data_IF_828776321271
#
_entry.id   IF_828776321271
#
_cell.length_a   1.000
_cell.length_b   1.000
_cell.length_c   1.000
_cell.angle_alpha   90.00
_cell.angle_beta   90.00
_cell.angle_gamma   90.00
#
_symmetry.space_group_name_H-M   'P 1'
#
loop_
_entity.id
_entity.type
_entity.pdbx_description
1 polymer ?
#
# COMPACT_ATOMS: atom_id res chain seq x y z
N UNK A 1 1.35 7.15 12.80
CA UNK A 1 1.02 6.38 11.96
C UNK A 1 -0.06 6.21 11.62
N UNK A 2 -0.42 6.28 9.82
CA UNK A 2 0.14 4.40 10.18
C UNK A 2 2.20 4.34 8.96
N UNK A 3 1.46 3.03 9.06
CA UNK A 3 2.85 2.49 8.19
C UNK A 3 2.08 1.71 6.69
N UNK A 4 2.81 1.89 5.62
CA UNK A 4 2.15 1.17 4.60
C UNK A 4 3.29 0.72 4.12
N UNK A 5 3.41 -0.72 3.19
CA UNK A 5 4.14 -1.25 2.73
C UNK A 5 3.01 -1.84 1.22
N UNK A 6 4.21 -1.27 0.23
CA UNK A 6 3.74 -2.17 -1.08
C UNK A 6 4.54 -2.74 -1.53
N UNK A 7 4.49 -3.67 -1.94
CA UNK A 7 4.85 -5.46 -2.76
C UNK A 7 4.61 -5.28 -4.10
N UNK A 8 5.32 -5.50 -5.18
CA UNK A 8 5.06 -5.47 -6.35
C UNK A 8 6.26 -6.25 -7.10
N UNK A 9 5.62 -6.93 -8.17
CA UNK A 9 6.43 -8.05 -8.72
C UNK A 9 7.35 -7.17 -10.23
N UNK A 10 8.83 -7.87 -10.16
CA UNK A 10 9.60 -6.98 -11.59
C UNK A 10 9.47 -7.22 -12.53
N UNK A 11 8.37 -7.72 -12.81
CA UNK A 11 7.99 -7.84 -14.57
C UNK A 11 6.76 -6.48 -14.66
N UNK A 12 6.54 -5.66 -13.44
CA UNK A 12 5.80 -4.44 -14.09
C UNK A 12 6.74 -3.15 -14.17
N UNK A 13 7.50 -3.21 -15.29
CA UNK A 13 8.75 -2.61 -15.85
C UNK A 13 8.12 -0.86 -15.37
N UNK A 14 7.43 -0.09 -15.86
CA UNK A 14 6.67 0.98 -15.98
C UNK A 14 6.30 1.74 -14.57
N UNK A 15 5.65 0.31 -13.62
CA UNK A 15 5.93 1.10 -12.01
C UNK A 15 6.59 1.82 -11.27
N UNK A 16 6.55 3.08 -11.43
CA UNK A 16 7.36 4.19 -10.98
C UNK A 16 7.13 4.31 -8.86
N UNK A 17 8.11 3.36 -8.84
CA UNK A 17 7.75 3.13 -7.05
C UNK A 17 7.60 4.24 -6.21
N UNK A 18 8.41 5.45 -6.22
CA UNK A 18 8.60 6.33 -5.84
C UNK A 18 7.25 7.26 -5.98
N UNK A 19 6.75 7.80 -7.50
CA UNK A 19 5.46 8.32 -7.54
C UNK A 19 4.47 7.23 -6.88
N UNK A 20 4.75 6.17 -6.84
CA UNK A 20 3.25 5.28 -5.93
C UNK A 20 3.38 5.98 -4.77
N UNK A 21 4.27 5.46 -4.08
CA UNK A 21 4.14 5.87 -2.39
C UNK A 21 4.06 7.33 -2.33
N UNK A 22 4.38 8.13 -3.11
CA UNK A 22 3.57 9.85 -2.98
C UNK A 22 2.42 10.09 -3.08
N UNK A 23 2.36 9.39 -4.30
CA UNK A 23 0.60 9.45 -4.92
C UNK A 23 -0.21 8.76 -2.86
N UNK A 24 0.42 7.17 -2.74
CA UNK A 24 -0.58 6.75 -1.50
C UNK A 24 -0.43 7.85 -0.40
N UNK A 25 0.44 8.34 -0.03
CA UNK A 25 0.91 8.54 1.39
C UNK A 25 -0.06 10.19 0.79
N UNK A 26 -0.30 10.89 -0.12
CA UNK A 26 -1.13 11.96 -0.47
C UNK A 26 -2.65 11.92 -0.37
N UNK A 27 -3.16 10.55 -1.03
CA UNK A 27 -4.50 9.89 -0.44
C UNK A 27 -4.44 10.02 0.96
N UNK A 28 -4.07 9.01 1.71
CA UNK A 28 -3.73 8.96 3.15
C UNK A 28 -4.18 9.92 4.03
N UNK A 29 -3.05 11.50 3.95
CA UNK A 29 -3.20 12.48 4.55
C UNK A 29 -4.77 13.38 3.61
N UNK A 30 -5.15 12.89 2.19
CA UNK A 30 -6.44 13.70 1.89
C UNK A 30 -7.84 12.66 2.78
N UNK A 31 -7.76 11.52 3.26
CA UNK A 31 -8.38 10.93 4.27
C UNK A 31 -9.04 11.69 5.34
N UNK A 32 -7.84 12.89 5.83
CA UNK A 32 -8.49 12.98 6.88
C UNK A 32 -8.68 11.94 8.52
N UNK A 33 -8.18 10.71 8.13
CA UNK A 33 -7.58 9.89 9.79
C UNK A 33 -6.37 9.93 10.33
N UNK A 34 -5.80 11.22 10.37
CA UNK A 34 -4.31 10.97 10.59
C UNK A 34 -3.93 11.95 10.76
N UNK A 35 -3.59 12.53 11.92
CA UNK A 35 -3.74 13.87 12.90
C UNK A 35 -2.16 14.83 12.17
N UNK A 36 -1.22 13.81 11.73
CA UNK A 36 -0.09 14.45 11.42
C UNK A 36 0.82 13.64 10.19
N UNK A 37 0.82 14.56 8.66
CA UNK A 37 1.37 14.06 7.70
C UNK A 37 2.77 13.00 8.05
N UNK A 38 3.36 13.86 8.46
CA UNK A 38 5.02 12.75 8.69
C UNK A 38 5.04 11.77 9.64
N UNK A 39 3.69 11.59 10.25
CA UNK A 39 3.33 9.90 11.00
C UNK A 39 3.04 8.68 9.90
N UNK A 40 2.80 9.60 8.75
CA UNK A 40 2.35 8.01 7.63
C UNK A 40 4.17 7.97 6.97
N UNK A 41 4.40 6.59 6.92
CA UNK A 41 5.66 6.00 6.06
C UNK A 41 5.41 5.17 5.24
N UNK A 42 5.87 5.30 4.18
CA UNK A 42 5.52 4.16 3.40
C UNK A 42 6.62 3.61 2.77
N UNK A 43 6.39 2.56 2.03
CA UNK A 43 7.50 2.14 1.28
C UNK A 43 7.45 0.92 0.74
N UNK A 44 8.36 0.81 -0.28
CA UNK A 44 8.60 -0.30 -1.16
C UNK A 44 8.77 -1.25 -1.40
N UNK A 45 8.85 -2.37 -2.02
CA UNK A 45 9.87 -3.73 -2.12
C UNK A 45 9.34 -3.81 -3.58
N UNK A 46 10.40 -4.40 -4.48
CA UNK A 46 10.11 -5.11 -5.58
C UNK A 46 10.56 -6.28 -5.48
N UNK A 47 9.72 -7.22 -6.02
CA UNK A 47 9.66 -9.33 -5.72
C UNK A 47 10.46 -9.45 -6.98
N UNK A 48 11.60 -9.44 -6.88
CA UNK A 48 12.35 -9.96 -7.98
C UNK A 48 11.93 -11.52 -8.43
N UNK A 49 11.90 -12.23 -6.82
CA UNK A 49 11.56 -13.47 -7.44
C UNK A 49 9.93 -14.17 -6.70
N UNK A 50 8.82 -14.30 -8.18
CA UNK A 50 7.49 -14.67 -7.77
C UNK A 50 7.39 -15.74 -8.28
N UNK A 51 6.59 -16.24 -8.40
CA UNK A 51 5.03 -16.84 -9.05
C UNK A 51 3.53 -16.30 -8.69
N UNK A 52 2.77 -16.38 -9.52
CA UNK A 52 1.73 -16.24 -9.35
C UNK A 52 0.51 -17.24 -10.02
N UNK A 53 -0.12 -18.17 -8.95
CA UNK A 53 -0.61 -19.33 -9.38
C UNK A 53 0.47 -20.56 -10.09
N UNK A 54 -0.24 -21.43 -10.79
CA UNK A 54 0.51 -22.39 -11.39
C UNK A 54 0.66 -22.76 -13.45
N UNK A 55 0.48 -21.93 -13.62
CA UNK A 55 -0.28 -21.43 -15.11
C UNK A 55 1.36 -21.39 -15.69
N UNK A 56 0.87 -21.12 -17.03
CA UNK A 56 2.83 -20.89 -17.84
C UNK A 56 1.69 -19.64 -18.07
N UNK A 57 0.76 -18.93 -18.07
CA UNK A 57 0.44 -17.51 -18.45
C UNK A 57 1.21 -16.50 -17.28
N UNK A 58 1.82 -15.29 -18.01
CA UNK A 58 2.56 -14.02 -17.42
C UNK A 58 1.32 -13.22 -16.22
N UNK A 59 1.39 -13.16 -15.03
CA UNK A 59 0.82 -12.95 -14.13
C UNK A 59 2.01 -11.95 -12.97
N UNK A 60 1.60 -10.66 -13.03
CA UNK A 60 1.58 -10.09 -11.57
C UNK A 60 0.92 -9.86 -10.60
N UNK A 61 1.79 -8.79 -9.61
CA UNK A 61 0.75 -8.39 -8.46
C UNK A 61 1.14 -7.14 -7.78
N UNK A 62 0.32 -6.52 -7.31
CA UNK A 62 0.89 -5.45 -6.41
C UNK A 62 -0.11 -5.39 -5.09
N UNK A 63 0.57 -5.67 -4.29
CA UNK A 63 -0.02 -5.44 -2.68
C UNK A 63 0.49 -4.43 -1.58
N UNK A 64 -0.69 -3.79 -1.13
CA UNK A 64 -0.46 -2.93 -0.49
C UNK A 64 -0.88 -3.15 0.85
N UNK A 65 -0.34 -3.18 2.05
CA UNK A 65 -0.40 -3.33 3.57
C UNK A 65 -0.38 -2.05 4.16
N UNK A 66 -1.79 -1.71 4.74
CA UNK A 66 -1.55 -0.50 5.96
C UNK A 66 -2.09 -0.30 7.16
N UNK A 67 -0.91 -0.62 8.06
CA UNK A 67 -0.91 -0.87 9.10
C UNK A 67 -1.21 0.16 9.90
N UNK A 68 -2.55 0.51 10.96
CA UNK A 68 -2.82 1.22 11.67
C UNK A 68 -2.90 1.10 12.99
N UNK A 69 -2.96 1.84 14.01
CA UNK A 69 -3.49 1.41 15.13
C UNK A 69 -5.11 1.21 15.59
N UNK A 70 -5.52 -0.01 16.13
CA UNK A 70 -7.14 -0.49 16.04
C UNK A 70 -7.66 0.74 16.77
N UNK A 71 -8.89 0.14 16.52
CA UNK A 71 -9.99 1.38 17.00
C UNK A 71 -10.97 2.10 16.05
N UNK A 72 -10.40 2.34 14.99
CA UNK A 72 -11.10 2.75 13.79
C UNK A 72 -12.12 1.71 12.98
N UNK A 73 -13.60 2.30 13.14
CA UNK A 73 -15.00 1.45 12.33
C UNK A 73 -14.29 0.73 11.34
N UNK A 74 -15.04 -0.44 10.57
CA UNK A 74 -15.14 -1.40 9.48
C UNK A 74 -15.23 -0.34 8.88
N UNK A 75 -16.34 0.57 8.45
CA UNK A 75 -16.28 1.64 7.24
C UNK A 75 -15.15 2.53 7.27
N UNK A 76 -14.87 3.12 8.16
CA UNK A 76 -13.05 4.01 8.02
C UNK A 76 -12.28 3.04 6.87
N UNK A 77 -12.12 1.50 7.60
CA UNK A 77 -11.09 1.00 7.24
C UNK A 77 -11.49 0.54 5.52
N UNK A 78 -12.55 0.28 4.98
CA UNK A 78 -13.12 0.20 4.09
C UNK A 78 -12.95 1.07 3.06
N UNK A 79 -13.26 2.55 3.48
CA UNK A 79 -13.18 3.57 2.59
C UNK A 79 -11.50 3.73 2.81
N UNK A 80 -10.75 3.40 3.46
CA UNK A 80 -9.48 3.75 3.33
C UNK A 80 -8.80 2.75 2.07
N UNK A 81 -9.36 1.12 2.68
CA UNK A 81 -8.65 0.48 1.51
C UNK A 81 -9.40 0.78 -0.03
N UNK A 82 -9.99 0.92 -0.25
CA UNK A 82 -10.86 1.24 -1.39
C UNK A 82 -10.19 2.83 -1.84
N UNK A 83 -9.72 3.77 -1.41
CA UNK A 83 -9.05 5.23 -1.84
C UNK A 83 -8.09 4.31 -2.19
N UNK A 84 -7.02 3.21 -1.55
CA UNK A 84 -5.72 3.47 -1.66
C UNK A 84 -5.68 2.66 -3.28
N UNK A 85 -7.09 1.38 -2.74
CA UNK A 85 -6.75 0.38 -4.33
C UNK A 85 -7.53 1.05 -5.98
N UNK A 86 -7.75 2.53 -5.94
CA UNK A 86 -8.26 3.79 -6.71
C UNK A 86 -6.62 3.97 -7.32
N UNK A 87 -5.74 4.45 -5.93
CA UNK A 87 -4.50 4.93 -6.25
C UNK A 87 -3.85 4.07 -7.24
N UNK A 88 -3.87 2.70 -6.23
CA UNK A 88 -2.89 1.45 -7.23
C UNK A 88 -3.64 1.56 -8.32
N UNK A 89 -4.85 1.32 -9.22
CA UNK A 89 -5.07 1.13 -10.47
C UNK A 89 -4.96 2.19 -11.69
N UNK A 90 -4.21 3.25 -11.32
CA UNK A 90 -4.43 4.35 -11.49
C UNK A 90 -2.50 4.88 -11.88
N UNK A 91 -1.70 3.55 -11.06
CA UNK A 91 0.14 4.32 -11.23
C UNK A 91 0.54 4.19 -12.52
N UNK A 92 -0.12 3.54 -13.36
CA UNK A 92 0.83 3.20 -14.67
C UNK A 92 -0.10 2.61 -15.83
N UNK A 93 0.32 2.33 -17.02
CA UNK A 93 -0.59 1.87 -17.85
C UNK A 93 -0.15 0.26 -17.69
N UNK A 94 -1.28 -0.31 -17.31
CA UNK A 94 -1.02 -1.79 -16.85
C UNK A 94 -0.46 -2.41 -18.67
N UNK A 95 0.21 -3.88 -18.14
CA UNK A 95 1.09 -4.19 -19.25
C UNK A 95 -0.15 -5.17 -20.40
N UNK A 96 -0.29 -5.36 -21.43
CA UNK A 96 -0.95 -5.67 -21.94
C UNK A 96 -0.57 -7.62 -22.37
N UNK A 97 -1.61 -8.50 -22.04
CA UNK A 97 -1.06 -9.78 -22.17
C UNK A 97 -0.94 -10.31 -20.74
N UNK A 98 -0.62 -9.39 -19.87
CA UNK A 98 0.25 -9.84 -18.30
C UNK A 98 -1.28 -9.42 -17.32
N UNK A 99 -1.66 -10.90 -16.56
CA UNK A 99 -3.22 -10.68 -15.54
C UNK A 99 -2.00 -10.23 -14.25
N UNK A 100 -3.04 -8.82 -13.94
CA UNK A 100 -2.60 -8.32 -13.05
C UNK A 100 -3.16 -7.82 -11.32
N UNK A 101 -3.03 -8.21 -10.43
CA UNK A 101 -3.84 -8.56 -9.55
C UNK A 101 -3.20 -7.31 -8.36
N UNK A 102 -3.91 -6.80 -8.12
CA UNK A 102 -4.37 -5.27 -7.15
C UNK A 102 -5.30 -5.34 -5.79
N UNK A 103 -4.25 -5.34 -4.93
CA UNK A 103 -4.77 -5.86 -3.41
C UNK A 103 -4.47 -4.86 -2.33
N UNK A 104 -5.11 -4.32 -1.17
CA UNK A 104 -4.86 -3.72 -0.41
C UNK A 104 -5.50 -4.38 0.67
N UNK A 105 -4.99 -4.54 1.96
CA UNK A 105 -4.87 -5.47 2.98
C UNK A 105 -4.81 -4.15 4.33
N UNK A 106 -5.78 -3.79 5.15
CA UNK A 106 -6.04 -3.25 6.37
C UNK A 106 -5.42 -4.18 7.65
N UNK A 107 -4.48 -3.97 8.67
CA UNK A 107 -4.14 -4.53 9.50
C UNK A 107 -4.29 -3.82 11.19
N UNK A 108 -4.57 -4.25 12.14
CA UNK A 108 -4.76 -3.41 13.31
C UNK A 108 -3.81 -3.42 14.06
N UNK A 109 -2.89 -2.74 14.14
CA UNK A 109 -1.94 -2.87 15.62
C UNK A 109 -2.77 -2.46 16.88
N UNK A 110 -2.15 -3.08 18.00
CA UNK A 110 -2.63 -3.67 19.22
C UNK A 110 -2.12 -1.88 19.42
N UNK A 111 -3.13 -1.14 19.87
CA UNK A 111 -2.76 0.35 20.22
C UNK A 111 -1.82 -0.03 21.79
N UNK A 112 -1.96 -0.45 22.30
CA UNK A 112 -1.61 -0.57 24.62
C UNK A 112 -0.05 -1.11 24.45
N UNK A 113 -0.32 -1.71 22.93
CA UNK A 113 1.26 -2.49 22.75
C UNK A 113 2.43 -1.73 22.35
N UNK A 114 1.49 -0.52 21.56
CA UNK A 114 2.45 0.28 20.19
C UNK A 114 3.57 1.48 21.17
N UNK A 115 4.62 1.08 20.87
CA UNK A 115 5.70 2.10 21.43
C UNK A 115 5.68 2.98 20.55
N UNK A 116 5.97 4.26 20.42
CA UNK A 116 6.68 5.32 19.23
C UNK A 116 7.45 6.24 20.45
N UNK A 117 8.74 6.61 20.01
CA UNK A 117 9.53 8.07 20.08
C UNK A 117 9.47 8.44 18.96
N UNK A 118 10.00 9.80 19.05
CA UNK A 118 10.77 10.24 17.83
C UNK A 118 12.33 11.15 18.86
N UNK A 119 13.20 10.93 17.41
CA UNK A 119 14.62 11.34 18.11
C UNK A 119 14.59 12.75 17.16
N UNK A 120 14.70 14.13 17.83
CA UNK A 120 14.70 15.47 17.17
C UNK A 120 16.33 15.45 17.54
N UNK A 121 16.93 15.91 17.07
CA UNK A 121 18.30 16.58 17.29
C UNK A 121 18.23 18.04 17.41
#
# INVERSE_FOLDING_TARGET
MPHLHMEYTANLTDLNADVALMRLNNTLVGSGQFAAEFDIKSRAVKVETFKVGTALAERAFVHVKLALLSGRSAQIKKQLSESLLAVVQELCEWPSGVEVQLCVEILDIDRDSYSKTAINN
#
